data_IF_575763358705
#
_entry.id   IF_575763358705
#
_cell.length_a   1.000
_cell.length_b   1.000
_cell.length_c   1.000
_cell.angle_alpha   90.00
_cell.angle_beta   90.00
_cell.angle_gamma   90.00
#
_symmetry.space_group_name_H-M   'P 1'
#
loop_
_entity.id
_entity.type
_entity.pdbx_description
1 polymer ?
#
# COMPACT_ATOMS: atom_id res chain seq x y z
N UNK A 1 9.44 54.54 34.28
CA UNK A 1 8.45 53.62 34.50
C UNK A 1 6.81 54.46 35.28
N UNK A 2 6.55 54.44 34.33
CA UNK A 2 5.15 55.38 35.56
C UNK A 2 4.10 54.71 36.38
N UNK A 3 4.43 54.37 37.61
CA UNK A 3 4.31 53.83 38.70
C UNK A 3 3.09 53.50 38.78
N UNK A 4 2.31 52.86 38.94
CA UNK A 4 1.00 52.50 38.28
C UNK A 4 0.40 52.37 39.60
N UNK A 5 -0.33 52.88 40.24
CA UNK A 5 -1.32 53.73 41.14
C UNK A 5 -2.16 52.27 41.89
N UNK A 6 -2.14 51.58 43.11
CA UNK A 6 -2.73 50.14 43.52
C UNK A 6 -4.04 50.98 43.61
N UNK A 7 -5.49 49.98 44.18
CA UNK A 7 -6.53 50.91 45.12
C UNK A 7 -5.96 51.10 46.48
N UNK A 8 -5.08 50.74 47.03
CA UNK A 8 -4.49 51.07 48.42
C UNK A 8 -3.82 51.99 47.79
N UNK A 9 -3.30 52.55 47.48
CA UNK A 9 -2.69 53.64 47.19
C UNK A 9 -3.66 55.03 46.84
N UNK A 10 -4.30 54.51 46.85
CA UNK A 10 -5.71 55.90 46.27
C UNK A 10 -6.05 56.17 47.63
N UNK A 11 -6.57 54.65 48.15
CA UNK A 11 -7.60 54.77 49.59
C UNK A 11 -6.70 55.25 50.44
N UNK A 12 -5.23 55.55 50.36
CA UNK A 12 -4.50 56.04 51.98
C UNK A 12 -3.65 57.11 51.47
N UNK A 13 -4.12 57.67 49.92
CA UNK A 13 -3.15 58.76 49.88
C UNK A 13 -4.11 60.37 50.96
N UNK A 14 -2.84 61.18 51.18
CA UNK A 14 -3.20 62.17 51.74
C UNK A 14 -2.72 63.72 50.79
N UNK A 15 -3.57 64.77 50.91
CA UNK A 15 -3.87 65.84 50.37
C UNK A 15 -3.25 67.02 51.50
N UNK A 16 -2.22 68.35 51.24
CA UNK A 16 -1.73 68.97 51.98
C UNK A 16 -2.94 69.96 52.01
N UNK A 17 -3.31 70.49 52.67
CA UNK A 17 -4.54 71.81 52.30
C UNK A 17 -3.71 73.34 52.39
N UNK A 18 -4.41 73.32 51.20
CA UNK A 18 -4.04 75.47 51.02
C UNK A 18 -5.10 76.01 51.42
N UNK A 19 -4.47 77.63 51.47
CA UNK A 19 -5.36 78.75 51.82
C UNK A 19 -7.03 78.89 50.28
N UNK A 20 -6.26 78.19 49.18
CA UNK A 20 -6.99 77.83 47.64
C UNK A 20 -6.56 77.00 47.19
N UNK A 21 -7.33 75.80 47.34
CA UNK A 21 -7.56 74.27 46.35
C UNK A 21 -8.83 74.13 46.14
N UNK A 22 -9.21 72.63 45.58
CA UNK A 22 -10.23 71.84 45.66
C UNK A 22 -10.78 71.31 46.92
N UNK A 23 -12.48 71.50 46.72
CA UNK A 23 -12.83 71.04 48.12
C UNK A 23 -13.08 69.46 48.05
N UNK A 24 -12.00 69.46 50.04
CA UNK A 24 -11.75 68.37 50.14
C UNK A 24 -12.77 67.10 50.07
N UNK A 25 -14.25 67.57 50.20
CA UNK A 25 -14.96 65.89 50.26
C UNK A 25 -15.43 65.78 48.60
N UNK A 26 -15.31 66.76 47.43
CA UNK A 26 -15.40 66.20 46.56
C UNK A 26 -14.11 65.73 45.56
N UNK A 27 -13.39 65.68 46.28
CA UNK A 27 -12.15 64.99 46.34
C UNK A 27 -12.31 63.94 46.62
N UNK A 28 -12.56 63.40 48.01
CA UNK A 28 -12.28 62.49 48.63
C UNK A 28 -13.62 61.42 47.89
N UNK A 29 -14.81 62.34 47.00
CA UNK A 29 -15.90 61.41 46.81
C UNK A 29 -15.40 60.70 44.90
N UNK A 30 -14.40 61.35 44.34
CA UNK A 30 -13.91 61.00 43.31
C UNK A 30 -12.40 60.34 43.63
N UNK A 31 -11.95 60.24 44.34
CA UNK A 31 -10.98 58.99 45.12
C UNK A 31 -11.68 57.64 45.44
N UNK A 32 -12.64 57.38 45.67
CA UNK A 32 -13.68 56.38 46.16
C UNK A 32 -13.99 55.97 44.57
N UNK A 33 -14.45 56.41 43.63
CA UNK A 33 -14.84 56.50 42.75
C UNK A 33 -13.69 55.72 41.60
N UNK A 34 -12.20 56.60 41.66
CA UNK A 34 -11.49 56.12 41.16
C UNK A 34 -10.65 54.62 41.73
N UNK A 35 -10.48 54.33 42.99
CA UNK A 35 -10.51 53.24 43.39
C UNK A 35 -11.39 51.92 43.55
N UNK A 36 -12.88 52.43 43.07
CA UNK A 36 -13.60 51.01 42.54
C UNK A 36 -13.09 50.96 41.01
N UNK A 37 -13.29 51.92 40.38
CA UNK A 37 -12.84 51.68 38.91
C UNK A 37 -11.66 51.12 38.47
N UNK A 38 -10.09 50.67 39.12
CA UNK A 38 -9.40 50.74 39.88
C UNK A 38 -9.29 48.85 40.07
N UNK A 39 -10.41 48.48 41.17
CA UNK A 39 -10.75 47.18 41.23
C UNK A 39 -11.22 46.85 40.10
N UNK A 40 -12.08 47.51 39.66
CA UNK A 40 -12.86 46.67 38.87
C UNK A 40 -11.95 46.46 37.55
N UNK A 41 -11.06 47.13 37.25
CA UNK A 41 -10.41 46.69 36.13
C UNK A 41 -9.07 46.07 36.16
N UNK A 42 -8.98 45.89 37.57
CA UNK A 42 -7.69 44.71 38.15
C UNK A 42 -8.27 43.14 38.56
N UNK A 43 -9.47 43.02 38.62
CA UNK A 43 -10.05 42.35 38.53
C UNK A 43 -10.38 41.57 36.93
N UNK A 44 -11.19 42.66 36.21
CA UNK A 44 -11.23 42.22 35.04
C UNK A 44 -10.18 41.91 34.25
N UNK A 45 -9.19 42.25 34.32
CA UNK A 45 -7.49 41.96 33.72
C UNK A 45 -7.49 40.50 34.49
N UNK A 46 -6.85 40.32 35.58
CA UNK A 46 -6.70 38.95 35.76
C UNK A 46 -7.92 38.22 34.98
N UNK A 47 -8.96 38.03 35.14
CA UNK A 47 -9.61 37.55 34.27
C UNK A 47 -9.83 37.11 33.06
N UNK A 48 -9.26 38.21 32.61
CA UNK A 48 -9.01 37.97 30.75
C UNK A 48 -7.43 37.61 30.80
N UNK A 49 -6.77 37.45 31.93
CA UNK A 49 -5.25 36.84 31.64
C UNK A 49 -4.84 35.20 32.30
N UNK A 50 -6.50 34.95 32.86
CA UNK A 50 -6.89 33.47 32.82
C UNK A 50 -7.10 32.93 31.96
N UNK A 51 -7.97 34.08 31.19
CA UNK A 51 -9.03 33.00 29.86
C UNK A 51 -7.95 33.15 28.84
N UNK A 52 -6.88 34.20 28.78
CA UNK A 52 -5.96 33.88 27.55
C UNK A 52 -5.02 32.78 27.95
N UNK A 53 -4.39 32.45 29.20
CA UNK A 53 -3.62 31.24 29.45
C UNK A 53 -4.66 30.05 28.95
N UNK A 54 -5.77 29.85 29.71
CA UNK A 54 -6.59 28.77 29.05
C UNK A 54 -6.57 28.45 27.54
N UNK A 55 -7.05 29.28 26.82
CA UNK A 55 -7.21 29.59 25.56
C UNK A 55 -5.88 28.81 24.94
N UNK A 56 -4.78 29.52 25.49
CA UNK A 56 -3.10 29.19 25.12
C UNK A 56 -3.12 27.63 24.93
N UNK A 57 -3.38 27.11 26.48
CA UNK A 57 -3.32 26.06 26.50
C UNK A 57 -3.23 24.86 25.94
N UNK A 58 -4.88 25.00 25.85
CA UNK A 58 -6.04 24.32 24.66
C UNK A 58 -5.23 24.54 23.02
N UNK A 59 -4.79 25.85 22.62
CA UNK A 59 -4.01 25.80 21.24
C UNK A 59 -3.09 24.98 21.33
N UNK A 60 -2.33 24.82 22.22
CA UNK A 60 -1.01 23.75 22.08
C UNK A 60 -1.68 22.34 21.95
N UNK A 61 -2.03 21.95 22.91
CA UNK A 61 -3.32 20.90 23.23
C UNK A 61 -3.24 20.58 21.34
N UNK A 62 -4.75 21.62 20.76
CA UNK A 62 -4.75 21.30 19.42
C UNK A 62 -3.40 20.98 18.52
N UNK A 63 -2.11 22.01 18.61
CA UNK A 63 -0.83 21.64 17.40
C UNK A 63 -0.08 20.73 17.41
N UNK A 64 -0.35 19.96 18.64
CA UNK A 64 -0.06 18.45 19.73
C UNK A 64 -0.79 17.73 18.59
N UNK A 65 -1.80 17.74 18.58
CA UNK A 65 -2.89 16.85 17.93
C UNK A 65 -2.48 16.73 16.35
N UNK A 66 -2.30 17.98 15.92
CA UNK A 66 -1.91 18.28 14.68
C UNK A 66 -0.95 17.12 13.94
N UNK A 67 0.44 17.68 14.53
CA UNK A 67 1.04 17.29 14.24
C UNK A 67 1.23 15.58 14.38
N UNK A 68 0.37 15.15 15.53
CA UNK A 68 0.40 13.65 15.79
C UNK A 68 -0.54 13.07 14.61
N UNK A 69 -1.18 13.91 14.04
CA UNK A 69 -2.19 13.48 12.92
C UNK A 69 -1.69 13.61 11.82
N UNK A 70 -0.85 14.52 11.73
CA UNK A 70 -0.14 14.81 9.99
C UNK A 70 1.26 13.47 10.24
N UNK A 71 1.69 12.83 11.25
CA UNK A 71 2.25 11.93 11.10
C UNK A 71 1.83 10.74 10.55
N UNK A 72 1.23 10.37 11.60
CA UNK A 72 -0.07 9.19 11.12
C UNK A 72 -0.24 9.22 9.81
N UNK A 73 -0.89 10.40 9.27
CA UNK A 73 -1.44 10.23 7.56
C UNK A 73 0.42 9.97 7.09
N UNK A 74 1.12 10.56 7.31
CA UNK A 74 2.20 10.49 6.43
C UNK A 74 2.69 8.45 6.96
N UNK A 75 2.52 8.44 7.94
CA UNK A 75 2.85 6.69 7.92
C UNK A 75 1.70 5.59 7.24
N UNK A 76 0.58 6.62 7.29
CA UNK A 76 -0.31 5.47 6.46
C UNK A 76 -0.06 5.55 4.71
N UNK A 77 0.48 6.98 4.40
CA UNK A 77 0.97 7.19 2.75
C UNK A 77 2.28 6.27 2.81
N UNK A 78 3.05 6.39 3.51
CA UNK A 78 4.16 5.17 3.13
C UNK A 78 3.62 3.70 2.88
N UNK A 79 3.52 3.52 4.12
CA UNK A 79 2.90 2.14 4.12
C UNK A 79 1.61 1.80 2.87
N UNK A 80 1.29 2.62 2.61
CA UNK A 80 0.26 2.25 1.27
C UNK A 80 1.02 2.05 0.29
N UNK A 81 1.65 3.11 -0.21
CA UNK A 81 2.97 3.13 -1.17
C UNK A 81 3.99 1.95 -1.23
N UNK A 82 4.50 1.05 0.35
CA UNK A 82 5.13 0.35 0.39
C UNK A 82 4.35 -0.94 0.02
N UNK A 83 3.18 -1.13 0.41
CA UNK A 83 2.14 -2.26 0.07
C UNK A 83 1.49 -2.45 -1.67
N UNK A 84 1.26 -1.22 -1.81
CA UNK A 84 1.39 -1.30 -3.14
C UNK A 84 2.77 -1.68 -4.10
N UNK A 85 4.00 -0.97 -4.05
CA UNK A 85 4.99 -1.57 -4.36
C UNK A 85 5.41 -3.48 -4.65
N UNK A 86 4.92 -3.42 -2.90
CA UNK A 86 5.25 -5.11 -3.23
C UNK A 86 4.04 -5.74 -3.71
N UNK A 87 3.06 -5.58 -4.33
CA UNK A 87 2.29 -6.14 -4.54
C UNK A 87 2.28 -5.98 -5.98
N UNK A 88 2.81 -5.23 -6.75
CA UNK A 88 3.24 -4.75 -7.93
C UNK A 88 4.22 -5.81 -8.54
N UNK A 89 5.46 -6.41 -7.61
CA UNK A 89 6.60 -7.13 -7.69
C UNK A 89 6.09 -8.30 -7.85
N UNK A 90 4.96 -8.65 -6.42
CA UNK A 90 4.58 -9.84 -6.46
C UNK A 90 3.68 -10.39 -7.63
N UNK A 91 2.83 -9.40 -8.29
CA UNK A 91 1.86 -9.61 -9.45
C UNK A 91 3.03 -10.06 -10.72
N UNK A 92 4.23 -9.55 -11.07
CA UNK A 92 4.97 -9.38 -11.63
C UNK A 92 6.15 -10.76 -11.43
N UNK A 93 5.74 -11.16 -10.90
CA UNK A 93 6.98 -12.52 -10.06
C UNK A 93 5.59 -13.56 -11.14
N UNK A 94 4.53 -13.69 -10.53
CA UNK A 94 3.63 -14.68 -10.44
C UNK A 94 3.51 -14.60 -12.41
N UNK A 95 2.81 -13.44 -12.47
CA UNK A 95 2.82 -13.63 -14.37
C UNK A 95 4.11 -14.28 -15.01
N UNK A 96 5.35 -13.74 -14.60
CA UNK A 96 6.99 -13.84 -14.98
C UNK A 96 6.58 -15.54 -15.17
N UNK A 97 6.66 -16.12 -13.76
CA UNK A 97 6.22 -17.38 -13.27
C UNK A 97 5.36 -18.72 -14.31
N UNK A 98 4.05 -17.56 -14.30
CA UNK A 98 3.10 -18.20 -15.27
C UNK A 98 3.34 -18.65 -16.78
N UNK A 99 3.89 -17.38 -17.19
CA UNK A 99 4.57 -18.04 -18.57
C UNK A 99 5.76 -18.74 -18.76
N UNK A 100 7.18 -18.81 -17.78
CA UNK A 100 7.96 -19.76 -17.74
C UNK A 100 7.51 -21.23 -17.75
N UNK A 101 6.54 -21.53 -16.69
CA UNK A 101 5.98 -22.42 -16.96
C UNK A 101 4.92 -23.30 -18.17
N UNK A 102 4.47 -22.25 -18.66
CA UNK A 102 3.54 -22.40 -19.78
C UNK A 102 4.47 -22.70 -20.89
N UNK A 103 5.45 -22.37 -21.28
CA UNK A 103 6.68 -22.24 -22.54
C UNK A 103 7.21 -23.59 -21.96
N UNK A 104 7.62 -23.98 -20.56
CA UNK A 104 8.14 -25.99 -20.53
C UNK A 104 6.81 -26.50 -20.96
N UNK A 105 5.62 -26.47 -20.76
CA UNK A 105 4.31 -27.31 -21.22
C UNK A 105 4.39 -27.19 -22.36
N UNK A 106 4.37 -26.49 -23.20
CA UNK A 106 4.59 -26.54 -24.91
C UNK A 106 5.98 -26.63 -24.75
N UNK A 107 7.17 -26.65 -24.31
CA UNK A 107 8.35 -27.32 -25.12
C UNK A 107 8.05 -29.01 -24.83
N UNK A 108 7.62 -29.43 -23.60
CA UNK A 108 7.47 -30.60 -23.28
C UNK A 108 5.93 -31.57 -24.61
N UNK A 109 5.23 -30.71 -24.73
CA UNK A 109 4.43 -31.54 -25.52
C UNK A 109 4.65 -31.45 -26.70
N UNK A 110 5.52 -30.39 -27.23
CA UNK A 110 6.35 -30.73 -28.65
C UNK A 110 7.17 -31.38 -28.37
N UNK A 111 7.68 -32.11 -27.49
CA UNK A 111 8.90 -33.18 -27.33
C UNK A 111 8.52 -34.51 -27.61
N UNK A 112 6.94 -34.61 -27.04
CA UNK A 112 6.43 -36.00 -26.76
C UNK A 112 5.46 -36.25 -28.30
N UNK A 113 5.41 -35.02 -28.97
CA UNK A 113 4.20 -34.96 -30.32
C UNK A 113 5.84 -35.51 -31.08
N UNK A 114 7.00 -35.03 -31.40
CA UNK A 114 7.91 -35.40 -31.98
C UNK A 114 8.12 -36.77 -31.83
N UNK A 115 8.54 -36.95 -30.58
CA UNK A 115 9.12 -38.49 -30.01
C UNK A 115 7.91 -39.75 -30.39
N UNK A 116 6.57 -39.45 -30.66
CA UNK A 116 5.38 -40.27 -31.49
C UNK A 116 5.04 -40.51 -32.52
N UNK A 117 5.70 -39.01 -33.27
CA UNK A 117 5.46 -38.87 -34.99
C UNK A 117 7.41 -40.43 -35.33
N UNK A 118 7.97 -40.23 -34.22
CA UNK A 118 8.99 -40.66 -34.52
C UNK A 118 8.50 -42.24 -34.13
N UNK A 119 8.24 -42.68 -33.50
CA UNK A 119 7.47 -44.58 -33.43
C UNK A 119 6.54 -44.30 -34.45
N UNK A 120 5.50 -43.42 -34.65
CA UNK A 120 4.38 -43.93 -35.73
C UNK A 120 5.24 -44.52 -37.35
N UNK A 121 6.53 -43.48 -37.72
CA UNK A 121 7.40 -43.78 -38.65
C UNK A 121 8.19 -45.33 -38.47
N UNK A 122 8.45 -44.95 -37.60
CA UNK A 122 9.11 -46.94 -37.21
C UNK A 122 8.21 -47.71 -37.37
N UNK A 123 6.91 -47.68 -36.54
CA UNK A 123 6.12 -48.84 -36.57
C UNK A 123 5.50 -49.23 -38.12
N UNK A 124 5.18 -48.26 -38.91
CA UNK A 124 4.90 -48.05 -40.36
C UNK A 124 6.07 -48.58 -40.76
N UNK A 125 7.40 -48.48 -41.37
CA UNK A 125 8.14 -49.08 -41.83
C UNK A 125 8.10 -50.62 -41.24
N UNK A 126 8.74 -50.93 -40.00
CA UNK A 126 8.72 -52.19 -39.29
C UNK A 126 7.63 -52.87 -40.18
N UNK A 127 5.56 -52.43 -40.51
CA UNK A 127 4.46 -53.43 -41.16
C UNK A 127 5.37 -53.11 -42.37
N UNK A 128 6.12 -52.36 -43.14
CA UNK A 128 6.04 -52.39 -44.46
C UNK A 128 6.88 -53.35 -45.04
N UNK A 129 8.19 -53.60 -43.93
CA UNK A 129 9.05 -54.57 -43.86
C UNK A 129 8.35 -56.08 -43.92
N UNK A 130 7.90 -56.03 -43.15
CA UNK A 130 7.16 -57.39 -42.90
C UNK A 130 5.89 -57.76 -43.84
N UNK A 131 5.12 -56.75 -44.37
CA UNK A 131 4.60 -57.14 -45.57
C UNK A 131 5.39 -57.68 -46.82
N UNK A 132 6.53 -56.82 -47.07
CA UNK A 132 7.68 -57.56 -48.22
C UNK A 132 7.77 -58.76 -47.82
N UNK A 133 8.27 -59.02 -46.60
CA UNK A 133 9.07 -60.44 -46.54
C UNK A 133 7.95 -61.14 -46.70
N UNK A 134 6.57 -61.38 -45.98
CA UNK A 134 5.65 -62.23 -46.16
C UNK A 134 5.15 -62.33 -47.43
N UNK A 135 5.08 -61.48 -48.61
CA UNK A 135 4.87 -61.34 -49.63
C UNK A 135 6.28 -62.59 -50.57
N UNK A 136 7.05 -62.19 -50.74
CA UNK A 136 8.51 -63.08 -50.56
C UNK A 136 7.95 -64.58 -50.05
N UNK A 137 7.61 -64.65 -49.18
CA UNK A 137 7.78 -65.98 -48.66
C UNK A 137 6.52 -66.83 -49.13
N UNK A 138 5.05 -65.72 -49.70
CA UNK A 138 4.46 -66.73 -50.48
C UNK A 138 4.27 -67.38 -51.96
N UNK A 139 5.19 -66.07 -52.27
CA UNK A 139 5.95 -66.01 -53.90
C UNK A 139 7.00 -67.68 -54.13
N UNK A 140 7.73 -67.44 -52.84
CA UNK A 140 8.58 -68.49 -53.05
C UNK A 140 7.40 -70.16 -52.56
N UNK A 141 6.68 -70.29 -51.86
CA UNK A 141 5.45 -71.40 -51.46
C UNK A 141 5.18 -71.49 -52.87
N UNK A 142 4.40 -70.43 -53.28
CA UNK A 142 3.97 -70.74 -54.78
C UNK A 142 4.49 -71.20 -55.67
N UNK A 143 5.76 -70.69 -56.20
CA UNK A 143 6.48 -71.63 -57.11
C UNK A 143 7.01 -73.02 -56.52
N UNK A 144 7.34 -73.59 -55.29
CA UNK A 144 7.56 -74.81 -54.74
C UNK A 144 6.13 -75.30 -54.86
N UNK A 145 4.80 -74.94 -55.15
CA UNK A 145 3.85 -75.90 -55.53
C UNK A 145 3.44 -75.84 -57.03
N UNK A 146 3.72 -75.12 -57.92
CA UNK A 146 3.75 -74.76 -59.20
C UNK A 146 4.86 -75.72 -60.07
N UNK A 147 5.83 -76.01 -59.21
CA UNK A 147 7.07 -76.88 -59.34
C UNK A 147 6.35 -78.39 -59.37
N UNK A 148 6.18 -78.64 -58.06
CA UNK A 148 5.47 -79.99 -57.60
C UNK A 148 4.29 -79.81 -58.60
N UNK A 149 3.44 -79.43 -59.52
CA UNK A 149 2.48 -80.00 -60.30
C UNK A 149 3.42 -80.44 -62.10
N UNK A 150 4.55 -79.31 -62.00
CA UNK A 150 5.02 -80.18 -63.24
C UNK A 150 5.73 -81.14 -63.29
N UNK A 151 6.13 -81.96 -61.74
CA UNK A 151 6.46 -83.13 -62.32
C UNK A 151 5.38 -84.15 -62.27
N UNK A 152 4.69 -84.16 -62.03
CA UNK A 152 3.07 -84.84 -62.05
C UNK A 152 2.86 -84.69 -63.44
N UNK A 153 3.07 -83.56 -64.28
CA UNK A 153 2.35 -83.57 -65.40
C UNK A 153 3.68 -84.46 -66.61
N UNK A 154 4.64 -84.45 -65.97
CA UNK A 154 5.96 -85.26 -66.93
C UNK A 154 5.72 -86.49 -66.44
N UNK A 155 4.91 -86.97 -65.60
CA UNK A 155 4.93 -88.26 -65.71
C UNK A 155 3.57 -89.48 -65.72
N UNK A 156 3.31 -89.18 -66.72
CA UNK A 156 2.09 -90.08 -67.32
C UNK A 156 2.73 -90.72 -68.74
N UNK A 157 2.91 -92.05 -68.67
CA UNK A 157 4.02 -92.54 -70.11
C UNK A 157 3.01 -92.60 -70.95
#
# INVERSE_FOLDING_TARGET
MTSLVTVLDVENVSFSRTIRGYNPDEVEDFLDQVADTLQYSAERQAELEQEIRRIQEKMGEYDTLRDSLQEALLMAQRSSEERLGSARKEADAIVAEARSRAEGIINEARGKKDDLLRQCDEARKTKEMFLADFRSLLARFSSLVEGSDREEEGSFP
#
